data_IF_312757448385
#
_entry.id   IF_312757448385
#
_cell.length_a   1.000
_cell.length_b   1.000
_cell.length_c   1.000
_cell.angle_alpha   90.00
_cell.angle_beta   90.00
_cell.angle_gamma   90.00
#
_symmetry.space_group_name_H-M   'P 1'
#
loop_
_entity.id
_entity.type
_entity.pdbx_description
1 polymer ?
#
# COMPACT_ATOMS: atom_id res chain seq x y z
N UNK A 1 -5.44 -18.56 -6.51
CA UNK A 1 -4.96 -17.16 -6.59
C UNK A 1 -5.81 -16.15 -7.08
N UNK A 2 -6.25 -15.13 -6.10
CA UNK A 2 -7.46 -13.97 -6.60
C UNK A 2 -6.87 -12.86 -7.45
N UNK A 3 -7.39 -12.68 -8.59
CA UNK A 3 -7.48 -11.72 -9.61
C UNK A 3 -8.03 -10.51 -9.19
N UNK A 4 -8.76 -10.49 -7.78
CA UNK A 4 -8.73 -9.09 -7.39
C UNK A 4 -8.91 -9.06 -5.67
N UNK A 5 -8.22 -8.16 -4.84
CA UNK A 5 -8.62 -8.33 -3.80
C UNK A 5 -9.45 -6.42 -3.01
N UNK A 6 -10.68 -6.86 -2.64
CA UNK A 6 -11.10 -5.26 -2.07
C UNK A 6 -10.38 -5.40 -0.50
N UNK A 7 -9.92 -3.69 -0.11
CA UNK A 7 -9.44 -3.57 0.98
C UNK A 7 -9.93 -2.09 1.37
N UNK A 8 -10.62 -2.23 2.83
CA UNK A 8 -11.39 -0.80 3.23
C UNK A 8 -10.24 -0.05 4.00
N UNK A 9 -10.15 0.64 4.13
CA UNK A 9 -9.52 1.83 5.12
C UNK A 9 -10.76 1.57 6.61
N UNK A 10 -9.67 1.33 7.82
CA UNK A 10 -10.07 0.88 9.07
C UNK A 10 -10.23 2.22 9.33
N UNK A 11 -11.71 1.78 10.21
CA UNK A 11 -12.64 3.07 10.40
C UNK A 11 -12.32 3.74 11.39
N UNK A 12 -12.23 4.95 10.85
CA UNK A 12 -11.69 6.16 12.18
C UNK A 12 -13.14 6.45 12.55
N UNK A 13 -12.72 6.34 14.46
CA UNK A 13 -13.78 6.89 15.03
C UNK A 13 -14.19 8.43 14.72
N UNK A 14 -15.03 8.67 14.60
CA UNK A 14 -15.16 9.55 13.94
C UNK A 14 -15.93 10.93 15.30
N UNK A 15 -15.30 10.37 16.80
CA UNK A 15 -15.10 11.15 17.73
C UNK A 15 -14.11 11.99 18.13
N UNK A 16 -12.64 11.15 17.48
CA UNK A 16 -11.59 11.40 17.06
C UNK A 16 -10.81 12.76 15.95
N UNK A 17 -11.95 12.93 15.12
CA UNK A 17 -11.94 13.46 14.04
C UNK A 17 -12.18 15.05 14.47
N UNK A 18 -13.13 15.51 15.15
CA UNK A 18 -13.11 17.13 16.24
C UNK A 18 -12.57 17.09 16.71
N UNK A 19 -11.30 16.34 17.51
CA UNK A 19 -10.72 16.75 18.53
C UNK A 19 -8.83 17.52 18.03
N UNK A 20 -8.88 16.94 16.32
CA UNK A 20 -7.16 17.52 15.86
C UNK A 20 -7.76 18.51 15.20
N UNK A 21 -8.18 19.33 14.76
CA UNK A 21 -8.48 20.63 14.03
C UNK A 21 -7.73 20.32 12.57
N UNK A 22 -7.92 19.06 12.05
CA UNK A 22 -7.92 18.84 10.82
C UNK A 22 -8.81 19.41 9.56
N UNK A 23 -8.26 20.27 8.78
CA UNK A 23 -9.29 21.03 7.74
C UNK A 23 -8.25 19.78 6.58
N UNK A 24 -9.24 18.89 6.70
CA UNK A 24 -9.98 17.70 5.47
C UNK A 24 -9.76 19.22 4.00
N UNK A 25 -9.23 19.34 3.10
CA UNK A 25 -9.74 19.94 1.90
C UNK A 25 -10.95 19.72 1.61
N UNK A 26 -11.58 20.73 1.34
CA UNK A 26 -13.19 20.29 0.75
C UNK A 26 -13.27 19.55 -0.46
N UNK A 27 -12.59 18.50 -0.99
CA UNK A 27 -13.02 18.06 -1.96
C UNK A 27 -12.29 16.52 -2.46
N UNK A 28 -11.67 16.31 -1.12
CA UNK A 28 -11.15 14.80 -0.71
C UNK A 28 -12.01 13.50 -0.48
N UNK A 29 -13.24 13.22 -1.29
CA UNK A 29 -13.62 12.02 -0.70
C UNK A 29 -12.94 11.32 -0.79
N UNK A 30 -12.84 10.37 0.82
CA UNK A 30 -11.74 9.36 1.22
C UNK A 30 -12.02 8.38 0.97
N UNK A 31 -11.68 8.00 -0.15
CA UNK A 31 -11.88 6.47 -0.80
C UNK A 31 -11.70 5.52 0.85
N UNK A 32 -12.84 5.29 1.05
CA UNK A 32 -12.63 4.94 2.58
C UNK A 32 -12.75 2.85 1.73
N UNK A 33 -13.19 2.37 0.66
CA UNK A 33 -12.65 1.24 -0.39
C UNK A 33 -12.13 0.97 -1.51
N UNK A 34 -11.43 0.26 -1.75
CA UNK A 34 -10.86 0.00 -3.08
C UNK A 34 -11.20 -1.34 -3.14
N UNK A 35 -11.42 -1.67 -4.76
CA UNK A 35 -11.30 -3.07 -4.86
C UNK A 35 -9.69 -2.89 -6.26
N UNK A 36 -9.09 -3.71 -6.00
CA UNK A 36 -7.59 -3.92 -6.51
C UNK A 36 -7.74 -5.03 -7.62
N UNK A 37 -7.69 -4.92 -9.12
CA UNK A 37 -7.06 -5.77 -9.73
C UNK A 37 -5.64 -5.34 -10.46
N UNK A 38 -5.54 -6.30 -11.36
CA UNK A 38 -4.03 -5.74 -12.06
C UNK A 38 -4.08 -4.64 -12.82
N UNK A 39 -5.45 -4.08 -13.42
CA UNK A 39 -5.59 -2.85 -13.62
C UNK A 39 -4.93 -1.30 -13.13
N UNK A 40 -5.43 -1.68 -11.45
CA UNK A 40 -4.71 -0.96 -10.89
C UNK A 40 -3.50 -0.59 -9.91
N UNK A 41 -2.44 -1.89 -10.24
CA UNK A 41 -1.62 -2.12 -10.28
C UNK A 41 -0.65 -1.25 -11.47
N UNK A 42 -0.86 -1.31 -12.86
CA UNK A 42 -0.47 -1.17 -13.86
C UNK A 42 -0.63 0.25 -14.02
N UNK A 43 -2.18 1.05 -13.73
CA UNK A 43 -2.59 2.03 -13.35
C UNK A 43 -2.75 2.72 -11.60
N UNK A 44 -2.09 3.21 -10.94
CA UNK A 44 -2.14 3.14 -10.04
C UNK A 44 -2.82 4.15 -9.21
N UNK A 45 -2.96 5.62 -10.29
CA UNK A 45 -3.42 6.77 -9.55
C UNK A 45 -4.45 6.77 -8.58
N UNK A 46 -5.59 5.69 -8.50
CA UNK A 46 -6.30 5.43 -7.72
C UNK A 46 -5.96 4.61 -6.30
N UNK A 47 -5.26 4.30 -6.21
CA UNK A 47 -4.24 3.07 -5.10
C UNK A 47 -3.47 4.00 -4.48
N UNK A 48 -2.41 5.11 -5.26
CA UNK A 48 -1.32 5.78 -4.84
C UNK A 48 -2.45 7.32 -3.67
N UNK A 49 -3.72 7.36 -4.29
CA UNK A 49 -4.26 8.67 -3.45
C UNK A 49 -5.13 7.63 -2.59
N UNK A 50 -4.96 6.61 -2.29
CA UNK A 50 -5.68 5.31 -1.17
C UNK A 50 -5.00 5.48 -0.08
N UNK A 51 -3.77 4.70 -0.30
CA UNK A 51 -2.54 4.60 0.25
C UNK A 51 -2.11 6.18 1.09
N UNK A 52 -2.07 7.02 -0.05
CA UNK A 52 -1.68 8.72 0.67
C UNK A 52 -2.80 9.05 1.81
N UNK A 53 -3.98 8.62 1.49
CA UNK A 53 -5.37 8.57 2.76
C UNK A 53 -5.02 8.07 3.91
N UNK A 54 -4.23 6.84 3.52
CA UNK A 54 -3.76 5.81 4.57
C UNK A 54 -2.93 6.67 5.71
N UNK A 55 -1.94 6.69 5.08
CA UNK A 55 -0.78 7.28 5.27
C UNK A 55 -1.14 8.61 6.15
N UNK A 56 -2.12 9.20 5.77
CA UNK A 56 -2.32 10.29 6.43
C UNK A 56 -2.89 10.53 7.53
N UNK A 57 -3.91 9.25 8.07
CA UNK A 57 -4.76 9.34 8.80
C UNK A 57 -3.95 8.42 9.93
N UNK A 58 -2.64 7.97 10.03
CA UNK A 58 -1.78 7.49 10.11
C UNK A 58 -0.57 7.71 10.83
N UNK A 59 0.20 7.91 9.84
CA UNK A 59 1.70 8.22 10.26
C UNK A 59 1.97 9.46 10.22
N UNK A 60 1.23 10.39 9.19
CA UNK A 60 1.64 11.58 9.13
C UNK A 60 1.17 12.46 10.40
N UNK A 61 0.31 12.13 10.97
CA UNK A 61 -0.61 12.69 12.56
C UNK A 61 0.19 11.89 13.63
N UNK A 62 0.36 11.23 13.07
CA UNK A 62 1.32 10.43 14.82
C UNK A 62 1.89 11.16 15.59
N UNK A 63 2.63 11.97 15.32
CA UNK A 63 3.16 12.74 16.22
C UNK A 63 2.06 14.44 17.19
N UNK A 64 1.29 14.42 16.52
CA UNK A 64 -0.07 15.55 16.40
C UNK A 64 -0.53 14.57 17.58
N UNK A 65 -0.84 13.42 17.05
CA UNK A 65 -1.90 12.36 18.46
C UNK A 65 -1.13 12.44 19.38
N UNK A 66 0.20 11.65 18.79
CA UNK A 66 0.67 11.82 20.54
C UNK A 66 1.03 12.73 21.67
N UNK A 67 1.44 13.54 21.09
CA UNK A 67 1.48 14.80 21.65
C UNK A 67 0.16 15.47 22.41
N UNK A 68 -1.01 15.30 21.84
CA UNK A 68 -1.84 15.28 22.20
C UNK A 68 -2.37 14.91 23.73
N UNK A 69 -2.37 13.23 23.65
CA UNK A 69 -2.15 12.63 24.62
C UNK A 69 -1.04 12.99 26.26
N UNK A 70 -0.20 13.95 25.95
CA UNK A 70 0.75 14.38 26.83
C UNK A 70 0.08 15.62 27.50
N UNK A 71 -0.66 16.22 26.72
CA UNK A 71 -1.71 17.60 26.90
C UNK A 71 -2.76 17.59 27.89
N UNK A 72 -3.04 16.68 27.64
CA UNK A 72 -4.57 16.35 28.27
C UNK A 72 -4.30 16.16 29.76
N UNK A 73 -3.45 16.24 30.43
CA UNK A 73 -3.04 15.95 31.96
C UNK A 73 -3.07 14.77 32.41
N UNK A 74 -2.96 13.57 31.17
CA UNK A 74 -2.74 12.65 31.37
C UNK A 74 -2.05 11.71 32.15
N UNK A 75 -1.74 10.86 33.44
CA UNK A 75 -1.02 9.83 33.87
C UNK A 75 -0.07 9.33 33.14
N UNK A 76 1.44 9.30 33.58
CA UNK A 76 2.04 8.13 31.99
C UNK A 76 1.34 6.80 32.19
N UNK A 77 0.61 6.30 32.80
CA UNK A 77 -0.28 5.16 32.74
C UNK A 77 -0.94 5.49 31.58
N UNK A 78 -2.49 6.15 31.87
CA UNK A 78 -3.20 6.50 30.66
C UNK A 78 -2.54 6.84 29.41
N UNK A 79 -1.22 7.92 29.48
CA UNK A 79 -0.48 8.01 28.03
C UNK A 79 -0.04 6.49 27.67
N UNK A 80 0.57 5.80 28.27
CA UNK A 80 0.97 4.59 27.63
C UNK A 80 -0.13 3.79 27.09
N UNK A 81 -1.78 3.64 27.34
CA UNK A 81 -2.84 2.83 27.33
C UNK A 81 -3.37 3.66 25.91
N UNK A 82 -3.38 5.05 26.19
CA UNK A 82 -3.78 5.69 24.87
C UNK A 82 -2.60 5.52 23.47
N UNK A 83 -1.18 5.30 23.51
CA UNK A 83 -0.60 4.85 23.01
C UNK A 83 -0.91 3.26 22.49
N UNK A 84 -1.28 2.66 23.22
CA UNK A 84 -1.34 0.99 22.85
C UNK A 84 -2.61 1.46 21.91
N UNK A 85 -3.86 1.72 22.51
CA UNK A 85 -4.83 1.86 21.69
C UNK A 85 -4.78 2.49 19.90
N UNK A 86 -3.91 3.79 20.06
CA UNK A 86 -3.82 4.06 18.91
C UNK A 86 -2.93 3.26 17.86
N UNK A 87 -1.78 2.45 18.46
CA UNK A 87 -1.25 1.62 17.27
C UNK A 87 -1.61 0.29 17.12
N UNK A 88 -2.82 -0.48 17.81
CA UNK A 88 -3.73 -1.22 17.59
C UNK A 88 -4.65 -1.41 16.88
N UNK A 89 -5.43 -0.23 17.25
CA UNK A 89 -6.81 0.47 16.37
C UNK A 89 -6.16 1.52 14.84
N UNK A 90 -5.23 1.94 15.17
CA UNK A 90 -5.43 2.67 14.11
C UNK A 90 -3.80 2.58 12.84
N UNK A 91 -2.63 2.66 13.75
CA UNK A 91 -1.91 2.37 12.88
C UNK A 91 -1.03 1.00 12.51
N UNK A 92 -1.34 -0.39 13.27
CA UNK A 92 -1.01 -1.55 12.42
C UNK A 92 -2.31 -1.49 11.53
N UNK A 93 -3.68 -1.23 11.60
CA UNK A 93 -4.56 -1.95 10.98
C UNK A 93 -4.46 -0.99 9.62
N UNK A 94 -3.84 0.07 9.69
CA UNK A 94 -3.46 0.92 8.05
C UNK A 94 -1.94 0.36 7.83
N UNK A 95 -1.19 -0.51 8.46
CA UNK A 95 0.13 -0.72 8.01
C UNK A 95 -0.31 -1.89 7.09
N UNK A 96 -1.11 -2.37 7.58
CA UNK A 96 -1.45 -4.42 7.17
C UNK A 96 -2.47 -3.78 5.58
N UNK A 97 -3.24 -3.02 5.93
CA UNK A 97 -3.94 -2.81 4.43
C UNK A 97 -2.68 -2.33 3.42
N UNK A 98 -1.90 -1.22 3.98
CA UNK A 98 -0.85 -0.93 2.61
C UNK A 98 -0.13 -1.91 2.55
N UNK A 99 0.43 -3.15 2.96
CA UNK A 99 1.35 -4.02 3.05
C UNK A 99 0.58 -5.11 2.08
N UNK A 100 -0.78 -5.62 2.17
CA UNK A 100 -1.82 -5.90 1.55
C UNK A 100 -1.62 -5.37 0.03
N UNK A 101 -2.18 -4.45 0.02
CA UNK A 101 -2.05 -4.17 -1.55
C UNK A 101 -0.88 -4.00 -2.28
N UNK A 102 0.47 -3.50 -1.43
CA UNK A 102 1.66 -3.90 -2.32
C UNK A 102 1.80 -5.24 -2.51
N UNK A 103 1.83 -6.29 -1.44
CA UNK A 103 1.80 -7.51 -1.95
C UNK A 103 1.21 -8.14 -3.02
N UNK A 104 -0.40 -7.52 -3.30
CA UNK A 104 -0.89 -8.04 -4.06
C UNK A 104 -0.38 -7.73 -5.46
N UNK A 105 -0.17 -6.28 -5.43
CA UNK A 105 0.85 -6.00 -6.82
C UNK A 105 1.79 -6.62 -7.31
N UNK A 106 2.87 -6.73 -5.76
CA UNK A 106 3.77 -7.53 -6.43
C UNK A 106 3.52 -9.25 -7.32
N UNK A 107 2.40 -9.75 -6.36
CA UNK A 107 1.98 -10.98 -7.12
C UNK A 107 1.69 -11.02 -8.65
N UNK A 108 0.72 -9.91 -8.44
CA UNK A 108 0.20 -9.52 -9.86
C UNK A 108 1.95 -9.09 -10.79
N UNK A 109 2.46 -8.71 -10.79
CA UNK A 109 3.93 -8.08 -11.38
C UNK A 109 4.59 -9.94 -11.55
N UNK A 110 4.66 -10.86 -10.48
CA UNK A 110 5.21 -11.94 -10.85
C UNK A 110 4.01 -12.72 -11.61
N UNK A 111 2.95 -12.83 -11.62
CA UNK A 111 1.94 -13.27 -12.48
C UNK A 111 2.56 -13.14 -14.10
N UNK A 112 2.62 -11.44 -14.56
CA UNK A 112 2.64 -10.89 -15.64
C UNK A 112 4.06 -11.05 -16.25
N UNK A 113 5.62 -11.45 -15.43
CA UNK A 113 6.32 -12.19 -15.77
C UNK A 113 6.38 -13.60 -16.34
N UNK A 114 6.05 -14.61 -15.66
CA UNK A 114 5.35 -15.60 -15.65
C UNK A 114 4.68 -15.83 -16.72
N UNK A 115 3.82 -14.90 -17.24
CA UNK A 115 2.93 -15.02 -18.29
C UNK A 115 3.80 -14.26 -19.54
N UNK A 116 4.65 -13.36 -19.64
CA UNK A 116 5.43 -13.15 -20.69
C UNK A 116 6.63 -14.07 -20.86
N UNK A 117 7.25 -14.89 -19.91
CA UNK A 117 8.34 -15.84 -19.92
C UNK A 117 7.71 -17.14 -20.94
N UNK A 118 6.53 -17.62 -19.90
CA UNK A 118 6.10 -19.23 -19.91
C UNK A 118 4.98 -18.95 -21.42
N UNK A 119 4.47 -18.14 -21.42
CA UNK A 119 3.26 -17.65 -22.51
C UNK A 119 4.53 -17.61 -24.05
N UNK A 120 5.50 -17.43 -23.96
CA UNK A 120 6.35 -16.96 -25.33
C UNK A 120 5.67 -16.18 -25.91
N UNK A 121 4.74 -15.29 -25.74
CA UNK A 121 3.86 -14.10 -26.25
C UNK A 121 4.56 -13.58 -27.50
N UNK A 122 3.91 -14.44 -29.01
CA UNK A 122 4.79 -15.22 -29.92
C UNK A 122 5.80 -13.99 -30.32
N UNK A 123 7.27 -14.02 -29.71
CA UNK A 123 8.39 -13.20 -29.81
C UNK A 123 7.95 -13.00 -31.44
N UNK A 124 7.94 -11.28 -31.67
CA UNK A 124 8.08 -10.93 -33.06
C UNK A 124 8.38 -11.57 -34.69
N UNK A 125 9.89 -11.93 -33.61
CA UNK A 125 10.72 -12.42 -34.29
C UNK A 125 10.65 -14.23 -34.68
N UNK A 126 9.56 -14.88 -33.99
CA UNK A 126 9.15 -16.13 -34.19
C UNK A 126 8.24 -16.73 -35.15
N UNK A 127 7.19 -15.09 -35.50
CA UNK A 127 6.11 -15.12 -35.39
C UNK A 127 5.70 -14.99 -37.16
N UNK A 128 5.32 -15.68 -38.27
CA UNK A 128 5.16 -15.41 -39.26
C UNK A 128 3.69 -14.72 -40.02
N UNK A 129 3.95 -13.70 -40.62
CA UNK A 129 3.29 -12.61 -40.31
C UNK A 129 3.41 -12.45 -42.26
N UNK A 130 1.44 -12.44 -43.12
CA UNK A 130 0.96 -12.11 -43.79
C UNK A 130 1.11 -10.66 -44.22
N UNK A 131 2.34 -10.07 -44.87
CA UNK A 131 2.20 -8.87 -44.92
C UNK A 131 1.24 -7.96 -46.02
N UNK A 132 1.07 -9.21 -46.96
CA UNK A 132 0.27 -9.51 -48.61
C UNK A 132 -1.05 -8.51 -47.64
N UNK A 133 -1.56 -8.97 -46.97
CA UNK A 133 -2.91 -9.09 -46.02
C UNK A 133 -2.82 -7.72 -44.98
N UNK A 134 -1.95 -7.38 -44.38
CA UNK A 134 -1.70 -6.81 -42.92
C UNK A 134 -0.06 -6.59 -43.53
N UNK A 135 0.29 -5.01 -43.91
CA UNK A 135 1.60 -4.28 -43.84
C UNK A 135 2.19 -3.87 -42.41
N UNK A 136 0.96 -3.36 -41.30
CA UNK A 136 1.44 -3.50 -40.28
C UNK A 136 1.75 -4.45 -39.28
N UNK A 137 1.37 -5.91 -39.29
CA UNK A 137 0.96 -6.69 -38.32
C UNK A 137 2.44 -7.26 -37.32
N UNK A 138 3.22 -7.21 -37.91
CA UNK A 138 4.77 -7.50 -37.33
C UNK A 138 4.81 -6.51 -36.96
N UNK A 139 4.70 -4.78 -37.25
CA UNK A 139 5.11 -3.58 -35.97
C UNK A 139 3.90 -3.67 -35.11
N UNK A 140 2.65 -4.00 -35.13
CA UNK A 140 1.71 -3.76 -34.38
C UNK A 140 2.06 -5.05 -33.05
N UNK A 141 2.95 -6.03 -33.86
CA UNK A 141 2.92 -7.15 -32.54
C UNK A 141 4.01 -7.20 -31.88
N UNK A 142 4.95 -6.38 -31.98
CA UNK A 142 6.49 -5.76 -31.63
C UNK A 142 5.89 -4.47 -30.81
N UNK A 143 5.00 -3.87 -31.25
CA UNK A 143 4.02 -2.80 -30.09
C UNK A 143 3.55 -3.50 -28.93
N UNK A 144 2.82 -4.36 -29.36
CA UNK A 144 2.09 -4.76 -27.87
C UNK A 144 3.35 -5.52 -26.78
N UNK A 145 4.09 -6.47 -27.72
CA UNK A 145 4.82 -7.23 -27.22
C UNK A 145 5.70 -6.13 -26.29
N UNK A 146 6.29 -5.02 -26.47
CA UNK A 146 7.33 -4.20 -25.79
C UNK A 146 5.99 -3.42 -24.67
N UNK A 147 4.79 -2.91 -25.30
CA UNK A 147 4.08 -3.00 -24.51
C UNK A 147 3.80 -3.79 -22.80
N UNK A 148 3.63 -4.81 -23.15
CA UNK A 148 3.80 -5.93 -21.84
C UNK A 148 4.86 -5.67 -20.86
N UNK A 149 5.60 -5.34 -21.51
CA UNK A 149 7.34 -5.62 -20.87
C UNK A 149 7.22 -4.03 -19.81
N UNK A 150 6.88 -3.12 -20.47
CA UNK A 150 6.81 -1.92 -20.17
C UNK A 150 5.74 -1.50 -18.81
N UNK A 151 4.60 -2.33 -18.73
CA UNK A 151 3.04 -3.00 -18.03
C UNK A 151 3.97 -3.29 -16.83
N UNK A 152 4.64 -4.41 -17.28
CA UNK A 152 5.18 -5.31 -16.30
C UNK A 152 6.47 -3.73 -15.55
N UNK A 153 7.38 -3.33 -16.34
CA UNK A 153 8.44 -2.59 -15.20
C UNK A 153 7.85 -1.54 -14.45
N UNK A 154 6.74 -1.09 -15.24
CA UNK A 154 6.05 -0.59 -14.56
C UNK A 154 5.57 -0.68 -12.89
N UNK A 155 4.94 -1.92 -13.06
CA UNK A 155 4.36 -2.55 -11.63
C UNK A 155 5.12 -3.13 -10.84
N UNK A 156 6.40 -3.42 -10.82
CA UNK A 156 7.84 -3.94 -10.43
C UNK A 156 8.30 -2.24 -10.17
N UNK A 157 8.60 -1.24 -10.63
CA UNK A 157 9.31 -0.21 -9.76
C UNK A 157 8.10 0.43 -9.14
N UNK A 158 6.89 0.41 -9.05
CA UNK A 158 5.86 0.98 -8.43
C UNK A 158 5.95 0.40 -7.01
N UNK A 159 5.62 -0.93 -7.18
CA UNK A 159 6.10 -2.21 -5.88
C UNK A 159 7.52 -1.95 -5.06
N UNK A 160 8.85 -1.66 -6.02
CA UNK A 160 10.06 -1.66 -5.21
C UNK A 160 9.78 -0.14 -4.29
N UNK A 161 9.45 1.22 -5.35
CA UNK A 161 8.95 2.31 -4.84
C UNK A 161 8.49 2.65 -3.31
N UNK A 162 7.29 1.34 -3.67
CA UNK A 162 6.55 1.67 -2.35
C UNK A 162 7.10 0.85 -0.83
N UNK A 163 7.47 -0.45 -1.35
CA UNK A 163 8.36 -1.25 -0.44
C UNK A 163 9.14 -0.25 0.19
N UNK A 164 10.17 0.67 -0.41
CA UNK A 164 11.01 0.99 0.24
C UNK A 164 10.18 2.71 1.51
N UNK A 165 9.07 3.28 0.49
CA UNK A 165 8.31 4.41 1.20
C UNK A 165 7.91 3.78 2.62
N UNK A 166 7.12 2.44 2.40
CA UNK A 166 6.85 2.09 3.71
C UNK A 166 8.09 1.75 4.89
N UNK A 167 9.09 1.28 4.50
CA UNK A 167 9.94 0.95 5.10
C UNK A 167 10.86 2.12 6.07
N UNK A 168 10.79 3.52 5.34
CA UNK A 168 11.29 4.98 5.86
C UNK A 168 9.88 4.97 7.04
N UNK A 169 8.82 4.83 6.38
CA UNK A 169 7.30 5.21 7.11
C UNK A 169 7.63 4.19 8.56
N UNK A 170 7.81 3.66 8.32
CA UNK A 170 7.67 1.92 9.66
C UNK A 170 8.57 2.73 10.78
N UNK A 171 9.81 2.75 10.13
CA UNK A 171 10.90 2.77 10.45
C UNK A 171 10.47 4.39 11.61
N UNK A 172 10.54 4.96 10.96
CA UNK A 172 10.22 6.52 11.64
C UNK A 172 9.06 6.50 12.66
N UNK A 173 7.91 6.08 12.28
CA UNK A 173 6.38 5.65 13.41
C UNK A 173 7.66 5.00 14.47
N UNK A 174 8.13 3.73 14.31
CA UNK A 174 8.69 3.48 15.45
C UNK A 174 9.46 3.87 16.17
N UNK A 175 10.28 4.67 15.69
CA UNK A 175 11.32 6.22 16.58
C UNK A 175 10.17 6.97 17.68
N UNK A 176 9.45 7.05 16.65
CA UNK A 176 7.82 8.40 17.28
C UNK A 176 7.88 7.80 18.73
N UNK A 177 7.07 6.19 18.31
CA UNK A 177 6.26 5.32 19.15
C UNK A 177 7.71 4.94 20.63
N UNK A 178 9.09 4.57 20.08
CA UNK A 178 9.58 4.54 20.97
C UNK A 178 10.50 5.75 22.09
N UNK A 179 10.23 7.18 21.41
CA UNK A 179 10.60 8.38 22.29
C UNK A 179 9.69 8.78 22.96
N UNK A 180 8.30 8.76 22.76
CA UNK A 180 6.81 9.25 22.96
C UNK A 180 6.39 8.24 24.28
N UNK A 181 6.22 7.19 23.88
CA UNK A 181 5.14 5.93 24.16
C UNK A 181 5.90 5.39 25.24
N UNK A 182 6.82 4.06 25.06
CA UNK A 182 7.79 3.26 25.46
C UNK A 182 9.08 2.61 24.38
N UNK A 183 10.02 3.26 25.27
CA UNK A 183 11.09 3.36 24.55
C UNK A 183 11.80 1.89 24.07
N UNK A 184 11.39 0.66 25.25
CA UNK A 184 12.11 -0.43 25.35
C UNK A 184 11.19 -1.41 24.31
N UNK A 185 10.28 -0.88 23.55
CA UNK A 185 9.20 -1.80 22.50
C UNK A 185 9.51 -1.70 21.46
N UNK A 186 9.59 -3.09 20.98
CA UNK A 186 9.62 -3.53 19.75
C UNK A 186 8.74 -3.50 18.80
N UNK A 187 7.86 -2.21 18.08
CA UNK A 187 6.80 -2.14 17.70
C UNK A 187 6.52 -2.58 15.91
N UNK A 188 7.61 -2.35 15.72
CA UNK A 188 7.65 -3.53 14.55
C UNK A 188 8.27 -4.90 14.18
N UNK A 189 8.92 -5.30 14.99
CA UNK A 189 8.87 -6.59 15.43
C UNK A 189 7.53 -7.52 15.80
N UNK A 190 6.78 -6.85 16.92
CA UNK A 190 5.19 -7.07 17.28
C UNK A 190 4.48 -6.94 15.72
N UNK A 191 4.52 -6.20 14.86
CA UNK A 191 3.81 -5.47 14.02
C UNK A 191 3.56 -7.40 12.80
N UNK A 192 5.37 -7.16 12.76
CA UNK A 192 5.28 -8.30 11.65
C UNK A 192 5.12 -10.08 12.42
N UNK A 193 5.54 -10.65 13.64
CA UNK A 193 5.26 -11.21 14.27
C UNK A 193 3.52 -11.51 14.26
N UNK A 194 2.78 -10.05 14.35
CA UNK A 194 1.00 -10.69 13.90
C UNK A 194 0.69 -11.01 12.32
N UNK A 195 1.63 -10.06 11.44
CA UNK A 195 1.22 -10.36 9.91
C UNK A 195 1.75 -12.15 10.00
N UNK A 196 2.71 -12.29 10.23
CA UNK A 196 2.95 -13.86 9.58
C UNK A 196 2.29 -14.84 10.40
N UNK A 197 1.81 -14.84 11.83
CA UNK A 197 0.72 -15.59 11.93
C UNK A 197 -0.66 -15.73 11.39
N UNK A 198 -1.58 -14.35 10.91
CA UNK A 198 -2.38 -14.28 9.88
C UNK A 198 -2.38 -15.02 8.82
N UNK A 199 -0.95 -15.23 7.95
CA UNK A 199 -1.19 -15.99 6.79
C UNK A 199 -0.72 -17.64 6.78
N UNK A 200 -0.73 -17.95 8.33
CA UNK A 200 -0.36 -19.30 8.78
C UNK A 200 -1.98 -20.46 8.34
N UNK A 201 -3.24 -19.57 8.08
CA UNK A 201 -4.63 -20.11 8.39
C UNK A 201 -4.59 -19.92 6.92
#
# INVERSE_FOLDING_TARGET
MEDSITLSAPAIDSENIKEYNLNFATGDKTVSQITLTRHQCIEPSLLDSFLRTLRHQSDDTIKAKINNYTRSGSTNVEKLELCNTFVKEELYPNWEVRHKAIKFCEQQANKMKIELVDKHLDRPDKKEYNLRLDPYAEKAAKEEYESHFKDLDNVTQWVENNKMVESILQNTSDSILKQRCHANREYLQIFWDNIDKMTEY
#
